data_IF_926779294788
#
_entry.id   IF_926779294788
#
_cell.length_a   1.000
_cell.length_b   1.000
_cell.length_c   1.000
_cell.angle_alpha   90.00
_cell.angle_beta   90.00
_cell.angle_gamma   90.00
#
_symmetry.space_group_name_H-M   'P 1'
#
loop_
_entity.id
_entity.type
_entity.pdbx_description
1 polymer ?
#
# COMPACT_ATOMS: atom_id res chain seq x y z
N UNK A 1 0.49 4.82 -22.02
CA UNK A 1 0.71 3.28 -22.11
C UNK A 1 -0.51 2.64 -20.84
N UNK A 2 -0.16 1.52 -20.90
CA UNK A 2 -1.19 0.77 -19.50
C UNK A 2 0.17 0.79 -18.38
N UNK A 3 0.12 0.80 -17.15
CA UNK A 3 0.67 0.31 -16.21
C UNK A 3 1.57 -1.46 -16.54
N UNK A 4 1.87 -1.63 -16.19
CA UNK A 4 2.88 -2.93 -16.51
C UNK A 4 1.50 -4.41 -16.39
N UNK A 5 1.64 -5.11 -17.05
CA UNK A 5 0.28 -6.39 -17.07
C UNK A 5 1.13 -6.89 -16.18
N UNK A 6 2.48 -7.54 -15.67
CA UNK A 6 2.85 -8.42 -14.48
C UNK A 6 3.62 -7.79 -14.20
N UNK A 7 4.25 -7.91 -12.46
CA UNK A 7 5.47 -7.82 -12.05
C UNK A 7 6.60 -8.78 -11.55
N UNK A 8 7.47 -8.63 -11.66
CA UNK A 8 8.94 -9.22 -11.15
C UNK A 8 9.59 -9.03 -10.20
N UNK A 9 10.24 -9.89 -9.12
CA UNK A 9 11.01 -8.98 -8.70
C UNK A 9 12.53 -9.70 -8.54
N UNK A 10 13.29 -9.57 -8.84
CA UNK A 10 14.76 -9.63 -8.73
C UNK A 10 15.11 -9.20 -7.27
N UNK A 11 15.95 -10.49 -6.96
CA UNK A 11 16.46 -10.11 -5.49
C UNK A 11 17.78 -9.40 -5.64
N UNK A 12 18.38 -8.94 -4.10
CA UNK A 12 19.46 -8.08 -4.41
C UNK A 12 19.74 -7.62 -3.05
N UNK A 13 20.76 -7.64 -2.55
CA UNK A 13 21.54 -7.36 -1.21
C UNK A 13 21.03 -6.14 -0.10
N UNK A 14 20.67 -6.42 0.64
CA UNK A 14 20.17 -5.58 2.11
C UNK A 14 21.16 -4.20 2.63
N UNK A 15 22.72 -4.71 2.12
CA UNK A 15 23.57 -3.50 2.49
C UNK A 15 24.24 -3.00 1.07
N UNK A 16 23.84 -3.37 0.03
CA UNK A 16 24.37 -3.17 -1.01
C UNK A 16 23.80 -1.81 -1.47
N UNK A 17 24.55 -0.80 -1.81
CA UNK A 17 24.01 0.55 -2.53
C UNK A 17 24.00 0.13 -3.89
N UNK A 18 23.15 -0.18 -4.86
CA UNK A 18 22.73 -0.75 -6.42
C UNK A 18 22.76 0.59 -6.86
N UNK A 19 24.03 0.60 -7.52
CA UNK A 19 24.14 1.94 -8.61
C UNK A 19 22.71 2.24 -10.11
N UNK A 20 22.82 2.50 -10.83
CA UNK A 20 21.78 2.63 -11.67
C UNK A 20 22.12 1.14 -12.67
N UNK A 21 21.01 0.36 -12.73
CA UNK A 21 20.89 -0.60 -13.78
C UNK A 21 21.37 -0.11 -14.59
N UNK A 22 22.05 -1.31 -16.06
CA UNK A 22 22.04 -1.02 -17.07
C UNK A 22 20.31 -1.11 -17.86
N UNK A 23 20.27 0.10 -18.85
CA UNK A 23 19.50 -0.22 -19.56
C UNK A 23 18.90 -1.45 -20.59
N UNK A 24 20.38 -1.99 -20.98
CA UNK A 24 20.59 -3.54 -21.31
C UNK A 24 20.50 -4.61 -20.32
N UNK A 25 19.64 -4.88 -19.48
CA UNK A 25 19.69 -5.78 -18.07
C UNK A 25 19.48 -7.67 -18.37
N UNK A 26 20.36 -8.45 -18.79
CA UNK A 26 20.19 -9.36 -18.71
C UNK A 26 19.65 -10.08 -16.73
N UNK A 27 18.01 -10.45 -17.45
CA UNK A 27 17.51 -11.34 -16.54
C UNK A 27 18.15 -12.84 -15.83
N UNK A 28 17.82 -13.12 -14.80
CA UNK A 28 18.10 -14.28 -13.83
C UNK A 28 18.16 -15.58 -14.79
N UNK A 29 18.85 -15.98 -14.71
CA UNK A 29 18.71 -17.73 -15.34
C UNK A 29 17.49 -18.33 -14.66
N UNK A 30 16.87 -17.88 -13.63
CA UNK A 30 15.61 -18.58 -12.93
C UNK A 30 14.41 -17.79 -12.96
N UNK A 31 14.52 -16.72 -13.91
CA UNK A 31 13.35 -15.93 -14.21
C UNK A 31 13.57 -15.84 -16.04
N UNK A 32 14.32 -15.78 -16.74
CA UNK A 32 14.94 -16.28 -18.30
C UNK A 32 14.33 -17.57 -18.78
N UNK A 33 14.70 -18.89 -17.85
CA UNK A 33 14.20 -19.85 -18.05
C UNK A 33 12.78 -20.25 -17.90
N UNK A 34 11.74 -19.13 -17.09
CA UNK A 34 10.77 -19.64 -17.31
C UNK A 34 9.59 -19.86 -18.51
N UNK A 35 8.52 -20.59 -18.51
CA UNK A 35 7.90 -21.11 -19.46
C UNK A 35 6.95 -19.67 -19.71
N UNK A 36 6.71 -18.56 -18.97
CA UNK A 36 6.72 -17.14 -19.14
C UNK A 36 7.18 -16.24 -18.61
N UNK A 37 8.65 -15.73 -19.45
CA UNK A 37 9.64 -14.91 -18.69
C UNK A 37 8.91 -13.57 -18.74
N UNK A 38 9.94 -12.76 -18.38
CA UNK A 38 9.42 -11.13 -18.09
C UNK A 38 9.64 -10.92 -19.31
N UNK A 39 8.92 -10.48 -20.03
CA UNK A 39 8.21 -9.47 -21.55
C UNK A 39 8.20 -8.48 -21.64
N UNK A 40 8.20 -7.51 -22.77
CA UNK A 40 8.22 -6.03 -22.81
C UNK A 40 6.65 -5.86 -22.23
N UNK A 41 6.60 -4.66 -21.78
CA UNK A 41 5.25 -4.67 -21.06
C UNK A 41 5.07 -4.85 -19.47
N UNK A 42 5.78 -5.48 -19.10
CA UNK A 42 6.18 -6.39 -17.80
C UNK A 42 6.82 -5.00 -17.07
N UNK A 43 6.94 -5.14 -15.35
CA UNK A 43 7.06 -4.43 -15.13
C UNK A 43 8.80 -4.73 -13.82
N UNK A 44 9.45 -4.83 -13.69
CA UNK A 44 10.72 -5.62 -12.92
C UNK A 44 11.26 -4.39 -11.50
N UNK A 45 11.25 -5.21 -10.54
CA UNK A 45 11.77 -4.41 -9.46
C UNK A 45 13.10 -4.96 -9.10
N UNK A 46 13.64 -4.34 -8.57
CA UNK A 46 15.25 -4.62 -8.28
C UNK A 46 15.32 -4.49 -6.48
N UNK A 47 14.87 -6.04 -5.56
CA UNK A 47 14.42 -5.75 -4.14
C UNK A 47 15.39 -6.62 -3.06
N UNK A 48 15.09 -5.95 -2.01
CA UNK A 48 15.88 -6.65 -0.54
C UNK A 48 15.02 -6.99 -0.19
N UNK A 49 15.32 -7.95 0.62
CA UNK A 49 14.11 -8.71 1.82
C UNK A 49 15.21 -8.56 2.75
N UNK A 50 14.45 -7.99 4.03
CA UNK A 50 14.53 -8.09 5.71
C UNK A 50 14.38 -9.15 6.48
N UNK A 51 14.62 -10.05 6.71
CA UNK A 51 13.90 -10.86 7.01
C UNK A 51 13.25 -10.90 8.71
N UNK A 52 14.25 -10.14 9.69
CA UNK A 52 14.17 -9.69 10.78
C UNK A 52 12.40 -8.94 10.76
N UNK A 53 12.51 -7.90 9.85
CA UNK A 53 11.27 -6.57 10.13
C UNK A 53 10.35 -7.19 8.54
N UNK A 54 10.99 -8.41 8.02
CA UNK A 54 9.65 -9.06 7.42
C UNK A 54 9.12 -7.86 6.36
N UNK A 55 10.20 -7.39 5.64
CA UNK A 55 10.22 -6.00 4.55
C UNK A 55 10.87 -6.17 3.20
N UNK A 56 10.14 -6.40 2.04
CA UNK A 56 10.83 -6.12 0.87
C UNK A 56 11.18 -4.34 1.03
N UNK A 57 12.22 -4.20 0.33
CA UNK A 57 12.90 -3.24 0.25
C UNK A 57 13.49 -2.95 -1.14
N UNK A 58 12.12 -2.33 -1.93
CA UNK A 58 12.42 -1.73 -3.90
C UNK A 58 13.96 -0.81 -3.48
N UNK A 59 14.75 -0.94 -4.36
CA UNK A 59 15.62 -0.02 -4.91
C UNK A 59 15.69 0.53 -6.25
N UNK A 60 14.92 -0.24 -7.23
CA UNK A 60 14.79 0.10 -8.73
C UNK A 60 13.39 -0.70 -8.79
N UNK A 61 13.25 0.50 -9.83
CA UNK A 61 11.69 -0.19 -10.79
C UNK A 61 11.90 0.13 -11.83
N UNK A 62 11.65 -0.83 -12.69
CA UNK A 62 11.77 -0.91 -14.59
C UNK A 62 10.49 -1.06 -15.17
N UNK A 63 10.47 -0.56 -16.40
CA UNK A 63 9.61 -0.79 -17.14
C UNK A 63 10.10 -1.64 -18.39
N UNK A 64 9.63 -2.96 -18.61
CA UNK A 64 10.32 -3.68 -20.17
C UNK A 64 10.10 -3.28 -20.94
N UNK A 65 11.00 -2.74 -21.92
CA UNK A 65 9.92 -2.12 -23.34
C UNK A 65 10.97 -2.90 -24.79
N UNK A 66 11.68 -3.64 -24.27
CA UNK A 66 12.56 -4.83 -25.51
C UNK A 66 13.03 -5.73 -25.08
N UNK A 67 13.97 -6.15 -25.95
CA UNK A 67 14.86 -7.07 -25.79
C UNK A 67 14.70 -8.50 -26.35
N UNK A 68 15.80 -9.47 -26.31
CA UNK A 68 15.93 -10.78 -27.04
C UNK A 68 16.83 -11.88 -26.81
N UNK A 69 15.92 -12.98 -26.36
CA UNK A 69 16.64 -14.12 -25.38
C UNK A 69 16.75 -13.70 -23.88
N UNK A 70 17.73 -13.58 -23.30
CA UNK A 70 17.85 -13.67 -22.24
C UNK A 70 18.26 -11.96 -21.42
N UNK A 71 18.07 -10.98 -22.65
CA UNK A 71 18.95 -9.89 -22.46
C UNK A 71 17.24 -8.74 -22.56
N UNK A 72 16.87 -8.24 -21.50
CA UNK A 72 15.52 -7.01 -21.98
C UNK A 72 16.38 -5.37 -21.60
N UNK A 73 16.03 -4.79 -22.38
CA UNK A 73 15.72 -3.38 -22.43
C UNK A 73 14.68 -2.71 -21.79
N UNK A 74 15.37 -1.95 -20.18
CA UNK A 74 14.37 -1.54 -19.38
C UNK A 74 14.87 -0.28 -19.09
N UNK A 75 13.49 0.04 -18.55
CA UNK A 75 13.57 1.86 -18.28
C UNK A 75 13.61 1.76 -16.74
N UNK A 76 14.96 1.94 -16.25
CA UNK A 76 14.63 2.35 -14.59
C UNK A 76 14.26 3.73 -13.95
N UNK A 77 14.09 3.29 -12.82
CA UNK A 77 13.61 4.35 -11.73
C UNK A 77 14.00 4.15 -10.42
N UNK A 78 14.86 4.90 -9.43
CA UNK A 78 15.09 4.43 -8.37
C UNK A 78 13.51 4.60 -7.63
N UNK A 79 13.58 3.75 -6.40
CA UNK A 79 12.92 4.00 -5.46
C UNK A 79 13.35 3.89 -4.21
N UNK A 80 12.68 4.23 -3.33
CA UNK A 80 12.82 3.71 -1.34
C UNK A 80 11.21 3.29 -1.27
N UNK A 81 10.23 2.43 -2.03
CA UNK A 81 9.37 1.63 -1.78
C UNK A 81 9.38 0.68 -1.04
N UNK A 82 8.66 0.33 -0.20
CA UNK A 82 8.76 -0.78 0.89
C UNK A 82 7.62 -1.60 0.95
N UNK A 83 7.90 -2.89 0.99
CA UNK A 83 6.74 -3.88 1.08
C UNK A 83 6.49 -4.83 2.53
N UNK A 84 5.22 -4.70 2.99
CA UNK A 84 5.44 -5.67 4.13
C UNK A 84 5.27 -7.15 3.78
N UNK A 85 5.87 -7.77 3.83
CA UNK A 85 5.56 -9.54 3.76
C UNK A 85 4.44 -10.23 4.89
N UNK A 86 3.71 -9.99 4.48
CA UNK A 86 2.41 -10.33 5.94
C UNK A 86 2.21 -11.68 6.14
N UNK A 87 2.39 -12.50 4.65
CA UNK A 87 1.86 -14.57 4.69
C UNK A 87 3.46 -15.23 4.89
N UNK A 88 3.47 -16.29 5.92
CA UNK A 88 4.56 -16.92 5.64
C UNK A 88 4.54 -17.23 4.08
N UNK A 89 3.89 -18.12 3.55
CA UNK A 89 4.30 -18.39 2.05
C UNK A 89 4.92 -17.33 1.48
N UNK A 90 4.33 -15.61 1.41
CA UNK A 90 5.01 -14.94 0.99
C UNK A 90 6.43 -14.54 1.49
N UNK A 91 6.43 -14.36 2.76
CA UNK A 91 8.22 -14.58 3.16
C UNK A 91 8.69 -15.96 2.64
N UNK A 92 8.34 -17.02 2.15
CA UNK A 92 9.11 -18.29 1.48
C UNK A 92 9.44 -17.50 0.12
N UNK A 93 8.56 -17.00 -0.19
CA UNK A 93 9.22 -16.76 -1.77
C UNK A 93 10.29 -15.27 -1.73
N UNK A 94 10.17 -14.47 -0.70
CA UNK A 94 10.91 -13.43 -0.93
C UNK A 94 12.46 -14.08 -0.20
N UNK A 95 12.67 -15.23 0.11
CA UNK A 95 13.98 -16.08 0.74
C UNK A 95 14.55 -16.32 -0.35
N UNK A 96 13.43 -17.47 -1.18
CA UNK A 96 13.78 -18.78 -2.21
C UNK A 96 14.73 -17.53 -3.80
N UNK A 97 14.83 -16.18 -3.65
CA UNK A 97 15.31 -15.73 -5.17
C UNK A 97 14.52 -14.86 -5.74
N UNK A 98 14.60 -14.96 -6.98
CA UNK A 98 13.56 -14.20 -8.13
C UNK A 98 11.90 -14.57 -8.23
N UNK A 99 11.58 -13.99 -8.32
CA UNK A 99 9.77 -14.09 -8.55
C UNK A 99 8.90 -13.78 -9.29
N UNK A 100 7.81 -13.91 -9.73
CA UNK A 100 6.52 -13.07 -10.48
C UNK A 100 5.67 -12.57 -9.03
N UNK A 101 4.93 -11.58 -9.03
CA UNK A 101 4.26 -11.02 -7.63
C UNK A 101 3.08 -11.76 -8.51
N UNK A 102 1.84 -12.35 -7.90
CA UNK A 102 0.69 -12.92 -7.72
C UNK A 102 -0.14 -11.95 -8.07
N UNK A 103 -0.73 -12.05 -9.32
CA UNK A 103 -2.46 -10.68 -9.16
C UNK A 103 -2.91 -10.50 -7.93
N UNK A 104 -3.36 -10.95 -6.50
CA UNK A 104 -3.61 -10.75 -5.42
C UNK A 104 -2.36 -10.03 -5.03
N UNK A 105 -1.61 -10.17 -5.24
CA UNK A 105 -0.71 -9.60 -4.37
C UNK A 105 0.07 -8.19 -5.27
N UNK A 106 -0.19 -8.34 -6.09
CA UNK A 106 0.28 -6.84 -7.01
C UNK A 106 -0.84 -6.12 -6.47
N UNK A 107 -2.20 -6.18 -6.46
CA UNK A 107 -2.91 -5.20 -5.92
C UNK A 107 -2.94 -5.22 -4.53
N UNK A 108 -2.64 -5.97 -3.47
CA UNK A 108 -2.59 -5.91 -2.20
C UNK A 108 -1.43 -5.15 -1.91
N UNK A 109 -0.08 -4.99 -2.92
CA UNK A 109 0.97 -4.13 -2.51
C UNK A 109 0.76 -2.71 -3.68
N UNK A 110 -0.44 -2.78 -4.00
CA UNK A 110 -0.54 -1.36 -5.03
C UNK A 110 0.71 -1.14 -5.42
N UNK A 111 1.35 -2.28 -6.74
CA UNK A 111 2.30 -2.58 -7.80
C UNK A 111 1.96 -1.23 -8.80
N UNK A 112 0.64 -1.14 -9.54
CA UNK A 112 0.29 -0.29 -10.21
C UNK A 112 0.20 1.09 -9.80
N UNK A 113 0.09 1.69 -8.45
CA UNK A 113 0.12 2.79 -8.41
C UNK A 113 1.80 2.93 -7.82
N UNK A 114 2.34 2.30 -7.66
CA UNK A 114 3.58 2.37 -7.53
C UNK A 114 4.30 2.91 -8.96
N UNK A 115 4.53 1.97 -9.96
CA UNK A 115 4.76 1.73 -11.23
C UNK A 115 4.30 3.11 -11.77
N UNK A 116 3.19 4.16 -11.34
CA UNK A 116 2.57 5.24 -11.89
C UNK A 116 3.46 6.30 -11.36
N UNK A 117 3.19 6.00 -10.25
CA UNK A 117 3.82 7.37 -9.64
C UNK A 117 5.55 7.68 -10.10
N UNK A 118 6.19 6.33 -10.68
CA UNK A 118 7.66 6.57 -10.92
C UNK A 118 7.50 6.59 -12.72
N UNK A 119 6.64 6.60 -13.30
CA UNK A 119 6.48 6.49 -15.05
C UNK A 119 5.55 7.36 -15.36
N UNK A 120 5.37 8.70 -15.69
CA UNK A 120 4.09 9.30 -15.84
C UNK A 120 3.92 9.16 -17.08
N UNK A 121 4.07 8.82 -17.92
CA UNK A 121 3.39 8.19 -19.25
C UNK A 121 2.55 6.86 -18.98
N UNK A 122 2.59 6.40 -18.19
CA UNK A 122 1.74 5.38 -17.78
C UNK A 122 0.59 5.91 -17.45
N UNK A 123 -0.65 5.24 -17.45
CA UNK A 123 -2.16 5.23 -17.31
C UNK A 123 -2.37 3.71 -16.65
N UNK A 124 -3.17 3.52 -15.21
CA UNK A 124 -3.22 2.72 -14.33
C UNK A 124 -4.33 1.64 -15.51
N UNK A 125 -3.61 0.52 -15.48
CA UNK A 125 -4.23 -0.61 -16.27
C UNK A 125 -5.62 -0.79 -15.09
N UNK A 126 -5.54 -1.12 -14.30
CA UNK A 126 -7.10 -0.94 -13.44
C UNK A 126 -8.20 -0.18 -14.20
N UNK A 127 -7.90 0.72 -14.63
CA UNK A 127 -8.73 1.98 -15.13
C UNK A 127 -9.07 2.00 -16.89
N UNK A 128 -8.38 1.38 -17.51
CA UNK A 128 -8.39 1.00 -18.75
C UNK A 128 -9.68 0.22 -19.18
N UNK A 129 -10.50 0.27 -19.47
CA UNK A 129 -11.78 -0.34 -20.39
C UNK A 129 -11.04 -0.29 -21.49
N UNK A 130 -10.06 -1.55 -21.76
CA UNK A 130 -9.72 -2.36 -23.28
C UNK A 130 -11.17 -2.55 -23.90
N UNK A 131 -11.91 -1.43 -24.85
CA UNK A 131 -13.24 -2.06 -25.61
C UNK A 131 -12.70 -3.23 -26.54
N UNK A 132 -13.32 -4.12 -26.08
CA UNK A 132 -13.41 -5.41 -27.51
C UNK A 132 -12.52 -6.58 -27.44
N UNK A 133 -12.94 -7.68 -26.60
CA UNK A 133 -13.23 -8.70 -26.84
C UNK A 133 -14.34 -9.82 -26.20
N UNK A 134 -15.22 -10.26 -26.54
CA UNK A 134 -16.05 -10.62 -25.86
C UNK A 134 -16.56 -12.29 -24.70
N UNK A 135 -16.14 -12.27 -23.79
CA UNK A 135 -17.13 -12.93 -23.13
C UNK A 135 -17.25 -13.05 -21.65
N UNK A 136 -17.93 -13.17 -20.77
CA UNK A 136 -18.47 -13.06 -19.40
C UNK A 136 -18.57 -12.19 -18.57
N UNK A 137 -19.87 -11.44 -18.53
CA UNK A 137 -20.58 -10.73 -17.21
C UNK A 137 -19.29 -9.66 -16.63
N UNK A 138 -19.37 -8.93 -16.94
CA UNK A 138 -18.77 -7.86 -15.96
C UNK A 138 -19.79 -6.66 -15.17
N UNK A 139 -19.32 -7.24 -13.96
CA UNK A 139 -19.77 -6.30 -12.58
C UNK A 139 -19.07 -5.11 -12.96
N UNK A 140 -19.57 -3.51 -12.99
CA UNK A 140 -19.54 -2.23 -12.90
C UNK A 140 -19.76 -1.74 -11.42
N UNK A 141 -18.75 -1.23 -10.78
CA UNK A 141 -18.03 0.00 -10.99
C UNK A 141 -16.93 0.53 -9.67
N UNK A 142 -15.87 1.40 -9.63
CA UNK A 142 -15.00 2.51 -9.51
C UNK A 142 -14.36 2.45 -7.67
N UNK A 143 -13.68 3.53 -6.91
CA UNK A 143 -12.72 4.47 -7.75
C UNK A 143 -11.64 4.98 -6.87
N UNK A 144 -10.56 5.36 -6.91
CA UNK A 144 -9.30 5.98 -6.55
C UNK A 144 -9.98 7.22 -5.71
N UNK A 145 -8.94 7.26 -4.76
CA UNK A 145 -9.21 8.22 -3.05
C UNK A 145 -8.45 9.38 -3.67
N UNK A 146 -8.02 10.95 -3.05
CA UNK A 146 -7.56 12.27 -3.36
C UNK A 146 -6.72 12.39 -2.51
N UNK A 147 -5.24 13.29 -2.36
CA UNK A 147 -4.89 13.15 -1.52
C UNK A 147 -5.55 14.47 0.01
N UNK A 148 -6.33 15.39 -0.01
CA UNK A 148 -6.38 15.81 0.67
C UNK A 148 -7.84 15.11 1.86
N UNK A 149 -7.25 13.44 1.47
CA UNK A 149 -8.31 12.50 2.55
C UNK A 149 -7.27 11.94 3.28
N UNK A 150 -6.10 12.45 3.25
CA UNK A 150 -5.07 11.62 4.26
C UNK A 150 -4.66 12.23 5.92
N UNK A 151 -4.58 13.49 5.70
CA UNK A 151 -4.56 14.42 6.51
C UNK A 151 -5.88 14.73 7.43
N UNK A 152 -5.72 14.48 8.79
CA UNK A 152 -6.88 15.00 9.84
C UNK A 152 -7.17 16.75 9.09
N UNK A 153 -8.33 16.58 9.74
CA UNK A 153 -9.10 17.95 9.34
C UNK A 153 -8.67 18.73 10.53
N UNK A 154 -8.23 18.56 11.83
CA UNK A 154 -8.22 18.66 13.22
C UNK A 154 -7.61 18.09 14.26
N UNK A 155 -6.40 18.61 15.15
CA UNK A 155 -5.51 17.75 15.97
C UNK A 155 -5.57 18.16 17.32
N UNK A 156 -5.71 17.71 17.89
CA UNK A 156 -6.51 18.71 19.48
C UNK A 156 -5.66 17.12 20.49
N UNK A 157 -5.08 18.18 21.79
CA UNK A 157 -4.26 18.52 22.86
C UNK A 157 -2.81 18.27 22.18
N UNK A 158 -2.21 17.96 22.87
CA UNK A 158 -0.61 18.30 22.65
C UNK A 158 0.24 17.11 22.61
N UNK A 159 1.12 16.44 21.62
CA UNK A 159 1.69 15.58 22.10
C UNK A 159 2.41 14.99 23.44
N UNK A 160 2.10 14.37 24.01
CA UNK A 160 2.36 13.86 25.37
C UNK A 160 3.88 12.64 25.27
N UNK A 161 4.81 12.60 25.89
CA UNK A 161 5.97 12.11 26.10
C UNK A 161 5.40 10.91 26.81
N UNK A 162 4.96 9.49 26.27
CA UNK A 162 5.00 8.47 27.63
C UNK A 162 5.00 7.35 26.42
N UNK A 163 4.87 6.48 27.59
CA UNK A 163 5.33 4.92 26.79
C UNK A 163 3.93 4.48 26.34
N UNK A 164 2.47 4.97 26.97
CA UNK A 164 1.22 4.63 26.30
C UNK A 164 0.81 6.09 25.10
N UNK A 165 1.88 6.93 24.87
CA UNK A 165 0.79 8.27 24.75
C UNK A 165 0.58 7.99 22.84
N UNK A 166 0.00 8.22 22.81
CA UNK A 166 -0.57 8.45 20.92
C UNK A 166 -1.55 9.41 20.67
N UNK A 167 -2.49 9.22 19.36
CA UNK A 167 -3.67 9.55 19.22
C UNK A 167 -4.66 8.69 19.03
N UNK A 168 -5.90 8.66 19.38
CA UNK A 168 -6.96 8.50 18.95
C UNK A 168 -7.63 9.09 17.74
N UNK A 169 -7.70 8.89 16.48
CA UNK A 169 -8.17 9.26 15.09
C UNK A 169 -9.91 8.64 14.87
N UNK A 170 -10.58 9.39 14.19
CA UNK A 170 -11.69 8.63 14.20
C UNK A 170 -11.81 9.11 12.30
N UNK A 171 -12.13 8.24 11.63
CA UNK A 171 -12.36 8.00 9.87
C UNK A 171 -13.45 7.80 9.58
N UNK A 172 -14.23 8.61 9.06
CA UNK A 172 -15.28 9.19 8.43
C UNK A 172 -15.69 8.32 7.42
N UNK A 173 -16.70 7.20 6.61
CA UNK A 173 -16.97 6.70 5.41
C UNK A 173 -18.21 6.88 5.35
N UNK A 174 -19.04 6.10 3.77
CA UNK A 174 -20.37 6.01 3.36
C UNK A 174 -20.71 5.12 4.92
N UNK A 175 -20.43 4.14 5.48
CA UNK A 175 -20.50 3.41 5.80
C UNK A 175 -20.38 2.79 7.44
N UNK A 176 -19.87 4.49 7.91
CA UNK A 176 -20.28 4.89 9.54
C UNK A 176 -18.29 5.38 9.93
N UNK A 177 -18.44 5.14 11.11
CA UNK A 177 -17.03 6.04 11.71
C UNK A 177 -16.42 4.76 12.30
N UNK A 178 -14.93 4.97 12.29
CA UNK A 178 -13.81 3.78 12.62
C UNK A 178 -13.25 5.28 13.71
N UNK A 179 -13.27 4.63 15.31
CA UNK A 179 -12.27 5.04 15.93
C UNK A 179 -10.98 3.56 16.05
N UNK A 180 -9.84 4.44 15.62
CA UNK A 180 -8.92 4.07 16.15
C UNK A 180 -7.43 4.58 16.61
N UNK A 181 -6.66 3.99 16.94
CA UNK A 181 -5.52 4.59 17.74
C UNK A 181 -4.01 4.45 16.66
N UNK A 182 -3.24 5.43 17.45
CA UNK A 182 -1.66 5.39 16.66
C UNK A 182 -0.56 5.94 17.55
N UNK A 183 0.52 5.49 17.91
CA UNK A 183 1.55 6.04 18.19
C UNK A 183 2.64 6.91 17.44
N UNK A 184 2.13 6.99 15.61
CA UNK A 184 2.63 7.35 14.79
C UNK A 184 1.93 7.76 13.54
N UNK A 185 1.69 9.16 14.08
CA UNK A 185 0.54 9.42 13.36
C UNK A 185 1.03 9.89 11.58
N UNK A 186 2.08 10.01 11.19
CA UNK A 186 2.34 10.49 9.65
C UNK A 186 2.57 9.31 9.20
N UNK A 187 3.18 8.05 10.28
CA UNK A 187 3.41 6.55 9.85
C UNK A 187 1.92 5.73 9.26
N UNK A 188 0.82 5.72 9.98
CA UNK A 188 -0.51 5.82 10.48
C UNK A 188 -1.52 6.27 8.81
N UNK A 189 -1.46 7.37 9.33
CA UNK A 189 -2.34 8.25 7.98
C UNK A 189 -1.92 7.89 6.20
N UNK A 190 -0.61 7.74 6.14
CA UNK A 190 -0.07 6.46 4.70
C UNK A 190 -0.42 5.80 4.42
N UNK A 191 -0.54 4.90 5.81
CA UNK A 191 -0.99 3.39 6.03
C UNK A 191 -2.28 3.63 5.63
N UNK A 192 -3.23 4.29 5.75
CA UNK A 192 -5.12 4.35 5.67
C UNK A 192 -5.27 4.80 4.31
N UNK A 193 -4.38 5.18 3.27
CA UNK A 193 -4.65 5.71 2.17
C UNK A 193 -4.31 5.01 1.36
N UNK A 194 -3.74 3.36 1.39
CA UNK A 194 -3.31 2.41 0.40
C UNK A 194 -4.42 1.23 0.90
N UNK A 195 -4.94 0.89 2.35
CA UNK A 195 -5.39 -0.37 2.56
C UNK A 195 -6.98 -0.44 3.07
N UNK A 196 -7.95 0.62 2.55
CA UNK A 196 -9.30 0.43 2.65
C UNK A 196 -9.93 0.90 1.39
N UNK A 197 -10.81 -0.34 0.63
CA UNK A 197 -11.22 0.41 -0.93
C UNK A 197 -12.52 0.93 -0.74
N UNK A 198 -12.77 2.03 0.10
CA UNK A 198 -13.61 2.88 -0.27
C UNK A 198 -13.67 4.00 0.69
N UNK A 199 -14.50 5.13 0.17
CA UNK A 199 -14.25 6.59 0.40
C UNK A 199 -13.74 7.15 1.64
N UNK A 200 -13.21 7.78 2.35
CA UNK A 200 -13.44 7.93 4.16
C UNK A 200 -12.36 9.13 3.97
N UNK A 201 -12.87 9.79 4.75
CA UNK A 201 -12.09 11.36 5.21
C UNK A 201 -11.57 11.02 6.67
N UNK A 202 -10.57 11.84 7.38
CA UNK A 202 -10.40 11.75 8.93
C UNK A 202 -10.34 13.10 9.44
N UNK A 203 -11.60 13.49 10.21
CA UNK A 203 -12.56 14.90 10.86
C UNK A 203 -11.51 15.00 11.66
N UNK A 204 -10.59 14.68 12.64
CA UNK A 204 -10.22 15.08 13.36
C UNK A 204 -9.08 13.59 14.28
N UNK A 205 -8.06 13.93 14.83
CA UNK A 205 -7.12 12.94 16.05
C UNK A 205 -7.31 13.64 17.16
N UNK A 206 -7.06 13.04 18.24
CA UNK A 206 -6.77 13.92 19.45
C UNK A 206 -6.19 12.94 20.53
N UNK A 207 -5.07 13.34 21.39
CA UNK A 207 -4.05 12.97 21.81
C UNK A 207 -4.21 12.73 23.17
N UNK A 208 -3.87 11.69 23.55
CA UNK A 208 -3.56 11.22 24.73
C UNK A 208 -2.56 10.60 25.73
N UNK A 209 -2.22 10.76 27.11
CA UNK A 209 -1.17 9.84 27.96
C UNK A 209 -1.10 8.72 28.00
N UNK A 210 -2.39 7.81 27.53
CA UNK A 210 -2.75 6.59 27.12
C UNK A 210 -3.67 6.28 25.87
N UNK A 211 -3.26 6.30 24.92
CA UNK A 211 -4.44 6.30 24.03
C UNK A 211 -4.73 5.00 23.77
N UNK A 212 -4.25 3.73 24.46
CA UNK A 212 -5.06 2.41 24.50
C UNK A 212 -6.33 2.33 25.79
N UNK A 213 -6.53 2.98 26.58
CA UNK A 213 -6.87 3.27 27.30
C UNK A 213 -8.45 3.93 26.95
N UNK A 214 -8.25 5.31 26.24
CA UNK A 214 -8.98 6.05 25.47
C UNK A 214 -9.47 5.04 24.05
N UNK A 215 -9.12 4.82 23.56
CA UNK A 215 -9.60 3.80 22.33
C UNK A 215 -10.76 2.68 23.17
N UNK A 216 -10.04 1.81 24.04
CA UNK A 216 -10.97 1.03 24.99
C UNK A 216 -12.04 1.71 25.46
N UNK A 217 -12.18 2.88 25.94
CA UNK A 217 -13.50 3.94 26.72
C UNK A 217 -14.53 3.96 25.48
N UNK A 218 -13.83 4.45 24.53
CA UNK A 218 -14.43 4.92 23.64
C UNK A 218 -15.25 3.78 22.60
N UNK A 219 -14.92 2.53 22.61
CA UNK A 219 -15.19 1.45 21.77
C UNK A 219 -16.22 0.90 22.82
N UNK A 220 -16.06 0.86 24.20
CA UNK A 220 -16.99 1.00 24.90
C UNK A 220 -18.49 1.98 25.56
N UNK A 221 -18.36 3.04 25.41
CA UNK A 221 -19.21 4.03 25.38
C UNK A 221 -20.14 3.74 23.63
N UNK A 222 -19.69 3.43 23.13
CA UNK A 222 -20.44 3.40 21.69
C UNK A 222 -20.48 1.65 21.24
N UNK A 223 -20.20 1.37 22.17
CA UNK A 223 -20.34 -0.48 21.81
C UNK A 223 -22.17 -0.68 21.51
N UNK A 224 -23.32 -0.09 21.84
CA UNK A 224 -24.14 0.05 20.89
C UNK A 224 -24.62 0.32 19.94
N UNK A 225 -23.91 1.64 19.23
CA UNK A 225 -23.53 1.71 18.08
C UNK A 225 -22.96 1.00 17.10
N UNK A 226 -22.46 0.41 17.60
CA UNK A 226 -21.26 -0.92 17.20
C UNK A 226 -21.88 -1.66 15.74
N UNK A 227 -21.39 -1.14 14.72
CA UNK A 227 -21.77 -1.55 13.33
C UNK A 227 -21.12 -3.43 13.17
N UNK A 228 -19.38 -3.24 12.78
CA UNK A 228 -18.65 -4.40 13.04
C UNK A 228 -17.23 -3.53 12.98
N UNK A 229 -16.71 -4.61 14.26
CA UNK A 229 -15.10 -4.16 14.63
C UNK A 229 -15.16 -3.21 15.11
N UNK A 230 -14.61 -2.59 14.05
CA UNK A 230 -13.87 -0.71 15.09
C UNK A 230 -14.64 0.17 14.27
N UNK A 231 -15.85 -0.12 13.11
CA UNK A 231 -17.08 0.52 13.13
C UNK A 231 -18.24 0.72 13.99
N UNK A 232 -18.55 2.31 14.08
CA UNK A 232 -19.90 2.85 14.68
C UNK A 232 -20.16 3.40 13.72
N UNK A 233 -21.93 3.67 14.00
CA UNK A 233 -22.98 4.35 13.24
C UNK A 233 -22.94 5.75 14.45
N UNK A 234 -22.12 6.47 14.91
CA UNK A 234 -21.90 7.74 15.38
C UNK A 234 -22.73 8.72 14.93
N UNK A 235 -23.18 9.29 15.52
CA UNK A 235 -24.20 11.30 15.31
C UNK A 235 -22.89 11.92 15.92
N UNK A 236 -23.71 13.13 15.58
CA UNK A 236 -22.47 14.70 15.61
C UNK A 236 -22.40 15.10 17.31
N UNK A 237 -23.22 14.39 18.20
CA UNK A 237 -23.28 14.62 19.57
C UNK A 237 -21.97 13.60 20.40
N UNK A 238 -21.79 12.29 19.46
CA UNK A 238 -20.99 11.39 20.05
C UNK A 238 -19.27 11.60 19.37
N UNK A 239 -19.09 12.53 18.23
CA UNK A 239 -18.29 13.17 17.63
C UNK A 239 -17.35 14.45 18.78
N UNK A 240 -18.89 14.89 19.03
CA UNK A 240 -18.11 15.77 20.22
C UNK A 240 -18.13 15.54 21.70
N UNK A 241 -18.50 14.41 21.76
CA UNK A 241 -18.04 13.71 23.14
C UNK A 241 -16.37 13.24 23.05
N UNK A 242 -15.91 12.75 21.75
CA UNK A 242 -14.66 12.26 21.57
C UNK A 242 -13.76 13.42 21.44
N UNK A 243 -14.01 14.64 20.65
CA UNK A 243 -13.39 15.85 20.79
C UNK A 243 -13.46 16.50 22.15
N UNK A 244 -14.26 16.42 22.89
CA UNK A 244 -14.10 17.17 24.13
C UNK A 244 -13.29 16.10 25.21
N UNK A 245 -12.51 15.19 24.76
CA UNK A 245 -12.38 13.92 25.69
C UNK A 245 -10.85 14.51 26.42
N UNK A 246 -10.18 15.06 25.83
CA UNK A 246 -8.69 15.87 26.75
C UNK A 246 -9.15 17.23 27.43
#
# INVERSE_FOLDING_TARGET
>A
MLTPAKYWRVPCDLDVAISEPSSEFTLPPALANQASPPTPGHGIAIAAYDEVTQIGLLRWLGTITGGVGQIRTVNWKPTTAQIWVDTGKGRGYWQSGPFGFSPKKVGDYGLHELWLQHFDFLELRDRAKMETRPKGMAKVRTSRIAPERLNPSEVIGQPTSGALAGVVYVLKSAYGYKIGRTRNVPHRMRAFGVQLPFIYTIPFCVWFDDCHAAERRFHNAFASKRINGEWFDLEESDLDLIRRAV
#
